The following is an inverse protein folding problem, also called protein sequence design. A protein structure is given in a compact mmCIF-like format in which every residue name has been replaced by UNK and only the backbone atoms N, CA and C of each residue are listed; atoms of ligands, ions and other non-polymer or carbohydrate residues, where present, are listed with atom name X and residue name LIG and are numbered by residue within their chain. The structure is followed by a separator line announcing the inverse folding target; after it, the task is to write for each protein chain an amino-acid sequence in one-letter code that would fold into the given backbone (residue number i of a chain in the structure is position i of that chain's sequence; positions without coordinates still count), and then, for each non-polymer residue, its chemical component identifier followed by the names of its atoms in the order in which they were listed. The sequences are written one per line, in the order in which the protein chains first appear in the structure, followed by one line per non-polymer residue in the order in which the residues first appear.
data_IF_705873772737
#
_entry.id   IF_705873772737
#
_cell.length_a   1.000
_cell.length_b   1.000
_cell.length_c   1.000
_cell.angle_alpha   90.00
_cell.angle_beta   90.00
_cell.angle_gamma   90.00
#
_symmetry.space_group_name_H-M   'P 1'
#
loop_
_entity.id
_entity.type
_entity.pdbx_description
1 polymer ?
#
# COMPACT_ATOMS: atom_id res chain seq x y z
N UNK A 1 4.86 -20.88 13.60
CA UNK A 1 5.89 -19.90 13.82
C UNK A 1 4.95 -18.15 13.51
N UNK A 2 5.17 -17.69 14.17
CA UNK A 2 4.45 -16.34 13.60
C UNK A 2 5.30 -15.56 12.55
N UNK A 3 4.98 -15.28 11.49
CA UNK A 3 5.45 -14.43 9.78
C UNK A 3 6.22 -13.43 10.57
N UNK A 4 7.69 -13.01 10.93
CA UNK A 4 7.96 -12.01 10.80
C UNK A 4 8.11 -11.33 8.96
N UNK A 5 7.14 -9.88 9.29
CA UNK A 5 7.40 -9.15 7.56
C UNK A 5 9.28 -8.29 7.97
N UNK A 6 9.90 -8.44 6.80
CA UNK A 6 11.16 -7.31 6.83
C UNK A 6 11.41 -6.20 7.53
N UNK A 7 10.22 -5.22 7.51
CA UNK A 7 10.33 -4.15 8.10
C UNK A 7 10.43 -4.43 9.73
N UNK A 8 9.68 -5.24 10.10
CA UNK A 8 10.19 -5.49 11.52
C UNK A 8 12.21 -5.59 12.42
N UNK A 9 12.66 -5.95 11.28
CA UNK A 9 14.15 -5.80 11.58
C UNK A 9 14.39 -4.35 11.14
N UNK A 10 13.88 -3.64 9.78
CA UNK A 10 14.48 -2.25 10.30
C UNK A 10 14.16 -1.50 11.22
N UNK A 11 12.87 -1.80 11.80
CA UNK A 11 12.10 -0.96 12.99
C UNK A 11 13.07 -1.02 14.49
N UNK A 12 13.90 -2.76 14.52
CA UNK A 12 14.27 -2.77 15.29
C UNK A 12 15.58 -2.23 15.82
N UNK A 13 16.05 -2.44 14.33
CA UNK A 13 17.59 -1.39 14.30
C UNK A 13 17.26 0.20 14.47
N UNK A 14 15.98 0.91 14.06
CA UNK A 14 16.03 2.25 14.24
C UNK A 14 15.62 2.38 15.67
N UNK A 15 15.08 1.63 16.62
CA UNK A 15 14.87 1.62 17.64
C UNK A 15 15.90 1.54 18.51
N UNK A 16 16.78 0.79 18.60
CA UNK A 16 18.30 0.33 19.08
C UNK A 16 18.63 1.87 18.93
N UNK A 17 18.73 2.78 17.79
CA UNK A 17 19.42 3.66 17.51
C UNK A 17 19.28 4.79 18.42
N UNK A 18 20.09 6.07 18.80
CA UNK A 18 19.76 7.10 19.60
C UNK A 18 18.04 7.79 19.48
N UNK A 19 17.68 8.37 20.30
CA UNK A 19 16.30 9.02 20.19
C UNK A 19 16.37 10.18 18.69
N UNK A 20 16.25 9.79 17.97
CA UNK A 20 16.29 11.47 17.19
C UNK A 20 14.86 11.75 16.00
N UNK A 21 14.16 10.56 15.88
CA UNK A 21 12.69 10.36 15.13
C UNK A 21 11.63 9.68 15.55
N UNK A 22 11.35 9.99 15.29
CA UNK A 22 9.31 9.05 15.94
C UNK A 22 9.17 8.38 14.41
N UNK A 23 8.82 6.92 15.09
CA UNK A 23 8.77 5.67 13.98
C UNK A 23 6.89 6.26 13.51
N UNK A 24 6.74 6.09 12.31
CA UNK A 24 5.29 6.35 12.13
C UNK A 24 4.96 5.06 11.22
N UNK A 25 4.43 4.14 11.51
CA UNK A 25 4.11 3.06 10.88
C UNK A 25 2.68 3.01 9.92
N UNK A 26 2.74 3.74 8.81
CA UNK A 26 1.68 3.79 8.07
C UNK A 26 1.40 2.61 6.71
N UNK A 27 0.16 2.32 6.34
CA UNK A 27 -0.49 1.36 5.31
C UNK A 27 -1.76 1.45 5.29
N UNK A 28 -2.26 0.46 4.52
CA UNK A 28 -3.66 0.18 4.44
C UNK A 28 -4.14 -0.89 5.21
N UNK A 29 -5.54 -0.64 5.06
CA UNK A 29 -5.94 -1.98 6.22
C UNK A 29 -5.33 -3.12 6.11
N UNK A 30 -5.57 -4.23 7.24
CA UNK A 30 -5.64 -5.46 6.87
C UNK A 30 -4.32 -6.03 6.51
N UNK A 31 -2.74 -4.82 6.38
CA UNK A 31 -1.88 -5.25 6.41
C UNK A 31 -0.61 -5.82 7.44
N UNK A 32 -1.21 -5.85 8.78
CA UNK A 32 -0.79 -6.45 9.72
C UNK A 32 -0.02 -5.20 10.81
N UNK A 33 -0.16 -3.76 10.51
CA UNK A 33 0.75 -2.85 11.21
C UNK A 33 0.70 -3.27 12.59
N UNK A 34 -0.55 -3.33 13.11
CA UNK A 34 -0.72 -3.73 14.60
C UNK A 34 0.05 -4.94 15.05
N UNK A 35 -0.62 -6.25 14.52
CA UNK A 35 0.85 -7.29 14.59
C UNK A 35 2.09 -7.32 14.99
N UNK A 36 2.58 -6.24 13.46
CA UNK A 36 4.07 -6.08 13.52
C UNK A 36 4.35 -5.02 14.67
N UNK A 37 3.94 -4.20 15.09
CA UNK A 37 4.04 -3.31 16.33
C UNK A 37 4.49 -3.94 17.66
N UNK A 38 3.08 -4.87 17.66
CA UNK A 38 3.05 -5.84 18.98
C UNK A 38 4.36 -7.27 18.95
N UNK A 39 4.62 -7.54 17.73
CA UNK A 39 6.01 -8.21 17.95
C UNK A 39 7.53 -7.58 18.20
N UNK A 40 7.26 -6.18 17.76
CA UNK A 40 8.31 -5.55 18.22
C UNK A 40 8.48 -5.08 19.76
N UNK A 41 7.27 -5.08 20.46
CA UNK A 41 6.51 -4.17 22.01
C UNK A 41 6.90 -5.94 22.62
N UNK A 42 7.10 -7.07 22.46
CA UNK A 42 6.90 -8.50 22.70
C UNK A 42 8.59 -8.02 23.12
N UNK A 43 9.47 -7.77 21.91
CA UNK A 43 10.67 -8.26 21.81
C UNK A 43 11.40 -7.19 22.38
N UNK A 44 10.78 -6.29 23.01
CA UNK A 44 11.73 -5.20 23.14
C UNK A 44 12.06 -5.37 24.86
N UNK A 45 13.47 -5.09 25.27
CA UNK A 45 13.94 -5.88 26.50
C UNK A 45 13.96 -3.86 27.59
N UNK A 46 13.35 -3.05 26.48
CA UNK A 46 13.14 -1.20 26.79
C UNK A 46 11.60 -1.09 28.10
N UNK A 47 12.16 -0.38 29.16
CA UNK A 47 10.25 -0.23 29.54
C UNK A 47 10.01 0.58 28.42
N UNK A 48 8.38 -0.21 28.42
CA UNK A 48 7.41 -0.11 27.12
C UNK A 48 5.96 0.16 27.65
N UNK A 49 5.14 0.47 26.59
CA UNK A 49 3.83 0.44 27.08
C UNK A 49 3.10 1.21 25.66
N UNK A 50 2.11 -0.04 25.76
CA UNK A 50 1.35 0.05 23.78
C UNK A 50 -0.24 0.23 24.68
N UNK A 51 -0.52 1.67 23.76
CA UNK A 51 -1.82 1.94 23.51
C UNK A 51 -2.78 1.93 22.17
N UNK A 52 -3.83 1.91 22.22
CA UNK A 52 -4.68 2.04 21.18
C UNK A 52 -5.81 3.00 21.29
N UNK A 53 -5.65 4.33 20.63
CA UNK A 53 -6.64 4.90 20.50
C UNK A 53 -8.23 4.22 20.13
N UNK A 54 -7.78 3.14 19.62
CA UNK A 54 -9.69 2.49 19.79
C UNK A 54 -10.00 1.67 21.19
N UNK A 55 -9.18 2.00 22.26
CA UNK A 55 -9.59 1.23 23.66
C UNK A 55 -10.29 2.26 24.53
N UNK A 56 -10.15 3.70 23.84
CA UNK A 56 -10.58 5.10 24.60
C UNK A 56 -11.76 5.64 24.28
N UNK A 57 -12.54 5.76 25.11
CA UNK A 57 -13.88 6.72 24.87
C UNK A 57 -13.30 8.50 24.57
N UNK A 58 -12.20 8.94 25.27
CA UNK A 58 -11.51 10.10 24.99
C UNK A 58 -11.20 10.20 23.51
N UNK A 59 -11.60 11.08 22.88
CA UNK A 59 -11.24 11.77 21.64
C UNK A 59 -9.78 12.94 21.91
N UNK A 60 -10.25 13.36 22.88
CA UNK A 60 -9.34 14.86 23.09
C UNK A 60 -8.15 14.10 23.23
N UNK A 61 -7.10 15.67 22.94
CA UNK A 61 -5.50 15.16 22.93
C UNK A 61 -5.00 14.40 24.64
N UNK A 62 -5.94 15.27 25.58
CA UNK A 62 -5.66 14.92 26.54
C UNK A 62 -5.12 13.57 27.06
N UNK A 63 -5.82 12.74 26.65
CA UNK A 63 -5.50 10.62 26.87
C UNK A 63 -4.10 11.14 26.06
N UNK A 64 -3.40 11.45 25.18
CA UNK A 64 -1.81 11.33 24.87
C UNK A 64 -1.05 11.68 26.20
N UNK A 65 -1.61 12.90 26.68
CA UNK A 65 -0.85 13.74 27.64
C UNK A 65 -0.28 12.74 29.10
N UNK A 66 -1.85 12.43 28.97
CA UNK A 66 -1.71 11.18 30.13
C UNK A 66 -0.92 10.54 30.21
N UNK A 67 -1.12 9.69 28.73
CA UNK A 67 -0.30 7.76 28.66
C UNK A 67 1.14 8.27 28.68
N UNK A 68 1.44 9.71 28.06
CA UNK A 68 3.44 9.87 28.11
C UNK A 68 3.72 10.23 29.43
N UNK A 69 2.69 11.22 30.63
CA UNK A 69 3.11 11.38 31.58
C UNK A 69 3.27 9.96 32.36
N UNK A 70 2.40 9.00 32.33
CA UNK A 70 2.42 7.71 33.20
C UNK A 70 3.94 7.19 32.87
N UNK A 71 4.26 7.06 31.64
CA UNK A 71 5.40 6.30 30.93
C UNK A 71 6.59 6.93 31.86
N UNK A 72 6.57 8.78 31.52
CA UNK A 72 7.30 9.51 32.10
C UNK A 72 8.20 9.21 34.03
N UNK A 73 6.79 9.12 34.44
CA UNK A 73 6.89 8.62 35.93
C UNK A 73 7.00 7.05 36.11
N UNK A 74 7.18 6.22 35.18
CA UNK A 74 7.58 5.06 35.59
C UNK A 74 8.82 4.62 35.37
N UNK A 75 9.51 5.51 34.38
CA UNK A 75 10.87 5.49 34.17
C UNK A 75 11.23 6.65 35.12
N UNK A 76 11.07 6.66 35.90
CA UNK A 76 11.50 8.10 37.13
C UNK A 76 11.52 6.69 38.16
N UNK A 77 10.45 6.10 38.62
CA UNK A 77 10.07 5.61 39.54
C UNK A 77 11.21 3.61 39.17
N UNK A 78 11.40 3.79 38.33
CA UNK A 78 11.79 2.28 37.73
C UNK A 78 13.65 2.71 38.02
N UNK A 79 13.84 4.34 37.70
CA UNK A 79 15.20 4.68 37.37
C UNK A 79 15.57 3.77 36.13
N UNK A 80 14.80 3.88 35.06
CA UNK A 80 15.04 3.59 33.76
C UNK A 80 15.54 4.80 33.26
N UNK A 81 16.43 4.45 31.74
CA UNK A 81 17.30 5.13 31.26
C UNK A 81 16.35 5.87 29.79
N UNK A 82 15.72 4.40 29.16
CA UNK A 82 15.55 4.86 28.08
C UNK A 82 13.73 3.97 28.49
N UNK A 83 12.67 4.58 27.50
CA UNK A 83 11.23 4.04 27.21
C UNK A 83 11.09 4.42 25.66
N UNK A 84 9.89 3.33 25.43
CA UNK A 84 9.22 3.64 24.42
C UNK A 84 7.61 3.17 24.80
N UNK A 85 6.77 4.28 23.64
CA UNK A 85 5.63 4.41 24.34
C UNK A 85 5.21 4.01 22.50
N UNK A 86 4.24 3.38 21.60
CA UNK A 86 3.18 2.83 20.95
C UNK A 86 2.23 3.31 20.76
N UNK A 87 1.63 3.87 20.06
CA UNK A 87 0.30 4.60 20.00
C UNK A 87 -0.17 3.88 18.89
N UNK A 88 -1.09 3.47 18.29
CA UNK A 88 -1.97 2.79 17.63
C UNK A 88 -3.47 3.44 16.87
N UNK A 89 -3.79 3.50 15.76
CA UNK A 89 -5.01 4.11 15.03
C UNK A 89 -4.86 5.82 15.80
N UNK A 90 -3.77 6.65 16.32
CA UNK A 90 -3.17 7.84 17.12
C UNK A 90 -4.32 9.00 15.75
N UNK A 91 -4.52 8.75 14.91
CA UNK A 91 -5.37 9.67 13.89
C UNK A 91 -6.82 10.19 14.48
N UNK A 92 -7.27 9.07 14.84
CA UNK A 92 -8.73 9.11 15.72
C UNK A 92 -8.53 10.18 16.93
N UNK A 93 -7.93 10.45 17.73
CA UNK A 93 -7.21 11.57 18.81
C UNK A 93 -7.14 12.93 17.90
N UNK A 94 -8.47 14.29 18.14
CA UNK A 94 -7.92 15.36 17.82
C UNK A 94 -6.72 15.80 18.05
N UNK A 95 -5.95 16.88 17.48
CA UNK A 95 -4.57 17.42 17.24
C UNK A 95 -3.87 16.78 18.14
N UNK A 96 -3.71 15.70 17.43
CA UNK A 96 -2.67 14.45 18.30
C UNK A 96 -1.03 14.96 18.18
N UNK A 97 -1.14 15.34 16.85
CA UNK A 97 0.19 15.51 16.42
C UNK A 97 0.66 16.74 17.15
N UNK A 98 -0.13 18.23 17.54
CA UNK A 98 0.55 18.89 18.23
C UNK A 98 0.79 18.31 19.48
N UNK A 99 -0.28 17.56 20.38
CA UNK A 99 0.43 17.06 21.24
C UNK A 99 1.35 16.24 21.60
N UNK A 100 1.96 15.43 20.38
CA UNK A 100 2.90 14.38 20.27
C UNK A 100 4.18 15.72 20.56
N UNK A 101 3.88 16.52 19.43
CA UNK A 101 5.09 17.60 19.32
C UNK A 101 5.89 18.66 20.69
N UNK A 102 4.43 18.73 21.55
CA UNK A 102 4.56 18.97 22.86
C UNK A 102 5.07 18.11 23.53
N UNK A 103 5.22 17.27 23.49
CA UNK A 103 5.53 16.24 24.41
C UNK A 103 7.26 15.54 24.02
N UNK A 104 7.28 15.36 23.01
CA UNK A 104 8.39 15.29 22.14
C UNK A 104 9.33 16.00 21.97
N UNK A 105 9.20 17.53 22.39
CA UNK A 105 10.04 18.33 22.82
C UNK A 105 10.38 18.56 24.09
N UNK A 106 9.31 18.51 24.96
CA UNK A 106 9.70 18.98 26.06
C UNK A 106 10.54 17.56 26.60
N UNK A 107 10.22 16.19 26.01
CA UNK A 107 11.61 15.16 26.51
C UNK A 107 12.81 15.69 25.88
N UNK A 108 13.05 16.38 24.38
CA UNK A 108 14.31 16.59 23.67
C UNK A 108 15.21 17.70 24.92
N UNK A 109 13.86 18.52 25.59
CA UNK A 109 14.71 19.52 26.28
C UNK A 109 15.10 18.93 27.70
N UNK A 110 14.68 18.17 27.94
CA UNK A 110 14.70 17.41 29.60
C UNK A 110 15.87 16.33 29.36
N UNK A 111 16.38 16.09 28.23
CA UNK A 111 17.21 14.47 27.83
C UNK A 111 16.83 13.68 28.30
N UNK A 112 15.44 13.60 28.26
CA UNK A 112 14.88 11.91 28.25
C UNK A 112 14.65 11.13 26.90
N UNK A 113 14.81 9.88 27.37
CA UNK A 113 15.14 9.51 25.97
C UNK A 113 13.92 8.35 25.77
N UNK A 114 12.80 9.09 25.84
CA UNK A 114 11.61 7.91 25.40
C UNK A 114 11.07 8.74 23.88
N UNK A 115 11.36 7.02 23.24
CA UNK A 115 11.33 6.66 22.13
C UNK A 115 9.83 6.99 21.65
N UNK A 116 9.23 7.26 20.46
CA UNK A 116 7.36 7.03 20.29
C UNK A 116 7.71 6.32 18.76
N UNK A 117 6.90 5.07 18.56
CA UNK A 117 6.13 4.49 17.65
C UNK A 117 4.84 4.66 17.45
N UNK A 118 4.41 5.47 16.52
CA UNK A 118 3.18 5.65 15.93
C UNK A 118 2.40 4.41 14.89
N UNK A 119 1.33 4.32 15.11
CA UNK A 119 0.68 3.87 13.87
C UNK A 119 -0.66 4.26 13.16
N UNK A 120 -0.70 4.12 12.29
CA UNK A 120 -2.13 4.55 11.36
C UNK A 120 -2.74 4.21 9.95
N UNK A 121 -3.68 3.49 10.23
CA UNK A 121 -4.19 3.14 8.67
C UNK A 121 -4.90 3.77 7.79
N UNK A 122 -4.26 4.89 7.70
CA UNK A 122 -4.52 6.19 6.49
C UNK A 122 -3.73 6.96 6.55
N UNK A 123 -2.91 6.67 5.10
CA UNK A 123 -1.55 7.81 4.79
C UNK A 123 -2.40 8.91 4.68
N UNK A 124 -3.56 9.16 4.42
CA UNK A 124 -4.02 10.52 4.38
C UNK A 124 -3.92 11.34 5.83
N UNK A 125 -4.35 10.45 6.69
CA UNK A 125 -4.59 10.85 8.00
C UNK A 125 -3.56 11.20 8.76
N UNK A 126 -2.19 10.72 8.52
CA UNK A 126 -1.20 10.59 9.10
C UNK A 126 -0.54 11.85 8.30
N UNK A 127 -0.37 12.05 7.12
CA UNK A 127 -0.04 13.21 6.31
C UNK A 127 -0.28 14.30 6.73
N UNK A 128 -1.70 14.60 7.05
CA UNK A 128 -2.18 16.20 7.69
C UNK A 128 -0.98 16.50 9.05
N UNK A 129 -1.60 15.20 10.06
CA UNK A 129 -0.76 15.97 11.10
C UNK A 129 0.77 15.92 11.39
N UNK A 130 1.33 15.03 10.18
CA UNK A 130 2.55 15.02 9.75
C UNK A 130 3.33 16.26 9.42
N UNK A 131 2.13 16.79 8.53
CA UNK A 131 3.15 18.20 7.39
C UNK A 131 3.34 19.17 8.40
N UNK A 132 2.46 19.41 9.21
CA UNK A 132 1.96 20.77 10.03
C UNK A 132 2.69 20.65 11.14
N UNK A 133 2.71 20.13 12.23
CA UNK A 133 3.47 19.92 13.41
C UNK A 133 4.44 19.35 13.83
N UNK A 134 4.78 18.14 13.35
CA UNK A 134 6.10 17.45 13.56
C UNK A 134 6.98 17.64 11.95
N UNK A 135 7.18 18.25 11.27
CA UNK A 135 8.62 17.78 10.41
C UNK A 135 9.89 18.37 11.02
N UNK A 136 10.34 17.18 10.20
CA UNK A 136 11.92 16.78 10.65
C UNK A 136 12.16 15.85 12.11
N UNK A 137 10.93 15.70 12.78
CA UNK A 137 10.62 15.15 13.87
C UNK A 137 10.55 13.27 13.59
N UNK A 138 10.05 12.92 12.75
CA UNK A 138 9.06 11.95 12.17
C UNK A 138 10.31 10.73 11.08
N UNK A 139 9.87 9.77 11.04
CA UNK A 139 10.51 8.76 9.82
C UNK A 139 9.24 8.03 9.34
N UNK A 140 8.96 7.70 8.42
CA UNK A 140 7.79 7.27 7.88
C UNK A 140 7.92 5.85 6.81
N UNK A 141 7.64 4.65 7.65
CA UNK A 141 7.90 3.32 7.16
C UNK A 141 6.80 2.91 6.85
N UNK A 142 6.28 2.52 5.65
CA UNK A 142 5.63 2.25 4.58
C UNK A 142 5.21 0.44 5.01
N UNK A 143 4.20 0.09 5.33
CA UNK A 143 3.90 -1.36 5.39
C UNK A 143 2.88 -1.27 4.57
N UNK A 144 3.52 -2.35 3.11
CA UNK A 144 2.56 -1.90 1.93
C UNK A 144 1.73 -3.59 1.94
N UNK A 145 0.84 -3.90 1.33
CA UNK A 145 0.56 -5.56 0.90
C UNK A 145 1.33 -6.09 1.25
N UNK A 146 0.55 -7.45 1.38
CA UNK A 146 1.35 -8.73 1.43
C UNK A 146 2.13 -9.04 0.34
N UNK A 147 2.89 -9.49 -0.45
CA UNK A 147 4.01 -9.82 -1.80
C UNK A 147 3.27 -11.42 -1.43
N UNK A 148 3.29 -11.81 -2.59
CA UNK A 148 3.60 -13.22 -3.16
C UNK A 148 4.68 -13.95 -2.26
N UNK A 149 5.71 -13.40 -1.89
CA UNK A 149 6.65 -13.96 -1.14
C UNK A 149 6.37 -14.22 -0.05
N UNK A 150 5.85 -13.07 0.54
CA UNK A 150 5.59 -12.94 1.63
C UNK A 150 3.92 -14.11 2.47
N UNK A 151 3.09 -14.41 1.45
CA UNK A 151 1.87 -15.12 1.47
C UNK A 151 2.47 -16.37 1.11
N UNK A 152 3.32 -16.68 0.05
CA UNK A 152 4.06 -17.93 0.08
C UNK A 152 4.61 -18.68 1.14
N UNK A 153 4.89 -17.49 1.86
CA UNK A 153 6.49 -18.24 2.95
C UNK A 153 5.41 -18.59 4.39
N UNK A 154 4.33 -17.96 4.35
CA UNK A 154 3.70 -17.78 5.52
C UNK A 154 2.30 -18.94 5.63
N UNK A 155 1.83 -18.72 4.56
CA UNK A 155 0.43 -19.90 4.06
C UNK A 155 0.59 -20.50 2.88
N UNK A 156 1.89 -20.78 2.57
CA UNK A 156 2.08 -21.69 1.57
C UNK A 156 1.19 -21.54 -0.11
N UNK A 157 0.80 -20.54 -0.39
CA UNK A 157 0.49 -19.66 -1.09
C UNK A 157 0.69 -19.96 -2.59
N UNK A 158 -0.10 -20.80 -3.35
CA UNK A 158 0.51 -21.02 -4.83
C UNK A 158 0.02 -19.58 -5.39
N UNK A 159 0.86 -20.03 -6.72
CA UNK A 159 0.45 -18.51 -7.30
C UNK A 159 -0.41 -18.23 -8.04
N UNK A 160 -1.33 -19.36 -8.58
CA UNK A 160 -2.58 -18.83 -9.44
C UNK A 160 -3.87 -18.76 -7.94
N UNK A 161 -3.59 -19.40 -7.23
CA UNK A 161 -4.19 -18.58 -6.05
C UNK A 161 -4.09 -17.27 -5.28
N UNK A 162 -2.54 -17.39 -5.03
CA UNK A 162 -2.17 -15.42 -4.81
C UNK A 162 -2.77 -14.98 -5.95
N UNK A 163 -2.57 -14.81 -7.62
CA UNK A 163 -3.24 -14.17 -8.28
C UNK A 163 -5.11 -13.36 -8.40
N UNK A 164 -5.52 -14.88 -7.55
CA UNK A 164 -6.94 -14.59 -7.15
C UNK A 164 -7.14 -13.83 -6.44
N UNK A 165 -6.99 -14.24 -5.19
CA UNK A 165 -7.07 -14.01 -3.50
C UNK A 165 -6.52 -13.18 -2.97
N UNK A 166 -4.77 -12.68 -3.69
CA UNK A 166 -4.26 -11.30 -3.07
C UNK A 166 -3.64 -11.40 -1.89
N UNK A 167 -3.03 -10.96 -1.06
CA UNK A 167 -2.04 -10.70 -0.06
C UNK A 167 -2.84 -10.14 1.22
N UNK A 168 -4.21 -10.55 1.39
CA UNK A 168 -4.81 -10.23 2.43
C UNK A 168 -4.55 -10.99 3.74
N UNK A 169 -3.15 -11.65 4.87
CA UNK A 169 -3.34 -12.89 5.50
C UNK A 169 -4.63 -12.37 6.31
N UNK A 170 -5.00 -12.08 6.81
CA UNK A 170 -5.95 -11.94 8.01
C UNK A 170 -7.57 -12.76 7.13
N UNK A 171 -7.02 -13.00 5.83
CA UNK A 171 -8.19 -14.22 5.13
C UNK A 171 -7.53 -15.26 4.82
N UNK A 172 -6.55 -15.49 4.94
CA UNK A 172 -5.28 -16.63 4.78
C UNK A 172 -6.28 -17.90 4.72
N UNK A 173 -6.37 -18.34 6.27
CA UNK A 173 -7.45 -19.40 6.59
C UNK A 173 -8.55 -19.77 5.81
N UNK A 174 -9.36 -18.71 5.20
CA UNK A 174 -10.14 -18.84 4.55
C UNK A 174 -10.23 -19.61 3.13
N UNK A 175 -9.07 -19.59 2.46
CA UNK A 175 -8.46 -19.95 1.14
C UNK A 175 -7.57 -21.03 1.67
N UNK A 176 -7.31 -21.45 2.25
CA UNK A 176 -5.90 -22.52 2.67
C UNK A 176 -6.72 -23.99 3.62
N UNK A 177 -7.14 -23.46 4.60
CA UNK A 177 -7.73 -24.28 5.73
C UNK A 177 -9.30 -24.91 5.01
N UNK A 178 -10.02 -23.86 5.27
CA UNK A 178 -11.83 -23.79 4.44
C UNK A 178 -12.23 -23.75 3.26
N UNK A 179 -11.37 -23.35 2.42
CA UNK A 179 -11.33 -23.28 0.88
C UNK A 179 -13.05 -22.65 0.75
N UNK A 180 -12.86 -21.61 1.50
CA UNK A 180 -14.42 -20.76 1.45
C UNK A 180 -14.32 -19.96 0.73
N UNK A 181 -14.38 -19.75 -0.45
CA UNK A 181 -14.17 -18.33 -1.60
C UNK A 181 -15.62 -17.28 -1.10
N UNK A 182 -16.61 -17.71 -1.00
CA UNK A 182 -17.95 -16.61 -0.28
C UNK A 182 -17.66 -16.03 1.13
N UNK A 183 -17.00 -16.99 2.33
CA UNK A 183 -16.40 -16.25 3.26
C UNK A 183 -15.47 -15.27 2.68
N UNK A 184 -14.13 -15.46 2.00
CA UNK A 184 -13.56 -15.00 1.34
C UNK A 184 -13.50 -13.34 1.23
N UNK A 185 -14.56 -13.58 -0.23
CA UNK A 185 -15.57 -12.48 -0.55
C UNK A 185 -16.25 -11.38 0.38
N UNK A 186 -16.68 -12.04 1.28
CA UNK A 186 -17.10 -11.03 2.09
C UNK A 186 -16.49 -10.64 3.45
N UNK A 187 -15.83 -11.50 3.76
CA UNK A 187 -14.32 -11.00 4.43
C UNK A 187 -13.73 -9.26 3.59
N UNK A 188 -13.83 -9.38 2.58
CA UNK A 188 -12.61 -9.06 1.69
C UNK A 188 -13.61 -7.09 1.25
N UNK A 189 -14.92 -7.60 1.22
CA UNK A 189 -15.91 -6.25 0.85
C UNK A 189 -16.47 -5.40 1.91
N UNK A 190 -16.74 -6.61 3.71
CA UNK A 190 -17.19 -5.94 4.13
C UNK A 190 -16.45 -5.50 6.07
N UNK A 191 -14.86 -6.05 5.59
CA UNK A 191 -14.26 -5.84 6.44
C UNK A 191 -13.16 -5.35 5.89
N UNK A 192 -12.39 -4.78 4.98
CA UNK A 192 -11.74 -4.38 4.06
C UNK A 192 -11.87 -3.12 3.20
N UNK A 193 -12.71 -3.06 2.24
CA UNK A 193 -12.73 -2.45 1.08
C UNK A 193 -13.93 -1.67 1.83
N UNK A 194 -15.37 -1.79 2.64
CA UNK A 194 -16.37 -0.69 2.67
C UNK A 194 -15.77 -0.13 4.32
N UNK A 195 -14.71 -0.76 5.17
CA UNK A 195 -14.54 0.55 6.10
C UNK A 195 -12.87 1.19 5.21
N UNK A 196 -12.38 0.40 4.93
CA UNK A 196 -11.77 1.75 4.21
C UNK A 196 -12.01 2.79 2.92
N UNK A 197 -13.34 2.61 2.33
CA UNK A 197 -14.33 4.00 2.25
C UNK A 197 -14.81 4.52 2.92
N UNK A 198 -15.67 4.19 3.97
CA UNK A 198 -16.21 4.60 5.21
C UNK A 198 -15.65 5.46 5.72
N UNK A 199 -14.71 4.84 6.81
CA UNK A 199 -14.05 5.08 7.57
C UNK A 199 -12.47 6.07 7.52
N UNK A 200 -11.83 5.63 6.80
CA UNK A 200 -10.26 6.35 5.99
C UNK A 200 -10.88 7.08 5.31
N UNK A 201 -11.77 7.03 4.18
CA UNK A 201 -11.96 8.39 3.07
C UNK A 201 -12.90 9.60 3.94
N UNK A 202 -14.39 8.52 3.92
CA UNK A 202 -15.10 9.99 3.95
C UNK A 202 -15.35 10.00 5.48
N UNK A 203 -15.02 9.71 6.44
CA UNK A 203 -14.87 10.27 7.86
C UNK A 203 -13.72 11.18 8.21
N UNK A 204 -12.63 11.51 7.23
CA UNK A 204 -11.31 11.94 7.48
C UNK A 204 -11.38 13.24 6.32
N UNK A 205 -12.23 13.14 5.14
CA UNK A 205 -11.84 13.96 4.22
C UNK A 205 -13.29 14.13 3.63
N UNK A 206 -13.42 15.66 3.36
CA UNK A 206 -14.98 15.98 3.33
C UNK A 206 -15.11 15.46 1.45
N UNK A 207 -15.67 14.73 1.27
CA UNK A 207 -16.19 13.88 0.39
C UNK A 207 -17.81 14.86 -0.16
N UNK A 208 -18.20 15.12 -1.04
CA UNK A 208 -19.44 15.80 -1.84
C UNK A 208 -20.27 14.24 -1.84
N UNK A 209 -19.55 13.38 -2.27
CA UNK A 209 -20.68 12.39 -3.04
C UNK A 209 -20.13 10.91 -2.94
N UNK A 210 -20.72 10.55 -1.75
CA UNK A 210 -19.63 9.48 -0.96
C UNK A 210 -20.06 7.86 -2.18
N UNK A 211 -21.21 8.32 -2.69
CA UNK A 211 -21.77 7.12 -3.53
C UNK A 211 -21.15 7.13 -4.98
N UNK A 212 -20.63 8.10 -5.58
CA UNK A 212 -20.07 8.65 -6.80
C UNK A 212 -18.19 7.78 -6.13
N UNK A 213 -17.73 8.36 -5.25
CA UNK A 213 -16.58 7.49 -4.66
C UNK A 213 -16.32 6.02 -4.55
N UNK A 214 -17.78 5.05 -4.09
CA UNK A 214 -18.42 3.90 -4.22
C UNK A 214 -18.17 3.14 -5.72
N UNK A 215 -19.21 4.13 -6.69
CA UNK A 215 -18.99 3.75 -7.97
C UNK A 215 -17.49 3.55 -8.74
N UNK A 216 -16.91 4.43 -8.32
CA UNK A 216 -15.37 4.88 -8.82
C UNK A 216 -14.64 3.50 -9.02
N UNK A 217 -14.53 3.71 -7.04
CA UNK A 217 -14.10 1.92 -6.67
C UNK A 217 -14.31 0.62 -7.55
N UNK A 218 -15.62 0.64 -7.76
CA UNK A 218 -16.13 -0.28 -8.49
C UNK A 218 -15.62 -0.42 -9.50
N UNK A 219 -15.53 0.60 -10.67
CA UNK A 219 -14.97 0.76 -12.02
C UNK A 219 -13.46 0.24 -11.82
N UNK A 220 -12.95 1.09 -10.79
CA UNK A 220 -11.41 0.54 -10.60
C UNK A 220 -10.79 -0.44 -10.34
N UNK A 221 -11.94 -1.20 -9.89
CA UNK A 221 -11.37 -3.16 -9.45
C UNK A 221 -11.67 -3.67 -11.05
N UNK A 222 -13.05 -2.93 -11.60
CA UNK A 222 -13.70 -3.49 -12.99
C UNK A 222 -12.43 -3.78 -13.61
N UNK A 223 -11.45 -2.11 -14.10
CA UNK A 223 -11.11 -1.76 -15.06
C UNK A 223 -9.00 -1.63 -14.79
N UNK A 224 -8.72 -2.51 -13.95
CA UNK A 224 -7.72 -2.65 -13.22
C UNK A 224 -6.87 -3.31 -14.35
N UNK A 225 -5.63 -2.80 -14.19
CA UNK A 225 -4.88 -2.71 -15.62
C UNK A 225 -4.92 -2.14 -16.79
N UNK A 226 -6.17 -1.61 -17.20
CA UNK A 226 -6.44 -0.84 -18.33
C UNK A 226 -6.65 0.40 -17.99
N UNK A 227 -6.24 0.96 -19.21
CA UNK A 227 -6.21 2.31 -19.76
C UNK A 227 -8.00 3.09 -19.38
N UNK A 228 -8.24 4.28 -18.47
CA UNK A 228 -9.44 4.24 -19.00
C UNK A 228 -9.57 5.86 -18.25
N UNK A 229 -10.35 6.32 -19.52
CA UNK A 229 -9.51 8.07 -19.58
C UNK A 229 -11.29 8.39 -18.61
N UNK A 230 -10.64 10.17 -17.72
CA UNK A 230 -11.86 10.62 -16.85
C UNK A 230 -13.31 10.87 -17.33
N UNK A 231 -13.36 10.68 -18.96
CA UNK A 231 -14.23 11.15 -19.34
C UNK A 231 -15.15 10.19 -19.96
N UNK A 232 -14.65 8.82 -20.17
CA UNK A 232 -15.01 7.37 -20.25
C UNK A 232 -15.68 6.80 -18.48
N UNK A 233 -14.89 7.57 -17.22
CA UNK A 233 -15.55 6.82 -15.95
C UNK A 233 -16.71 7.84 -16.24
N UNK A 234 -16.74 9.04 -16.30
CA UNK A 234 -17.87 9.80 -16.32
C UNK A 234 -18.95 9.36 -16.84
N UNK A 235 -18.92 8.79 -18.12
CA UNK A 235 -20.41 8.60 -18.58
C UNK A 235 -20.81 6.95 -18.18
N UNK A 236 -20.13 6.44 -17.36
CA UNK A 236 -20.38 4.98 -16.32
C UNK A 236 -21.27 5.30 -15.13
N UNK A 237 -20.65 6.87 -14.39
CA UNK A 237 -20.94 6.95 -13.60
C UNK A 237 -22.39 7.94 -13.52
N UNK A 238 -23.34 7.25 -12.09
CA UNK A 238 -24.53 8.36 -11.80
C UNK A 238 -24.01 9.78 -11.47
N UNK A 239 -24.52 10.62 -11.57
CA UNK A 239 -24.47 12.05 -10.95
C UNK A 239 -22.41 12.40 -10.77
N UNK A 240 -21.89 12.17 -12.40
CA UNK A 240 -20.66 12.01 -11.86
C UNK A 240 -20.22 13.84 -11.78
N UNK A 241 -20.63 14.64 -12.14
CA UNK A 241 -19.85 15.83 -11.48
C UNK A 241 -19.20 16.23 -12.93
N UNK A 242 -17.60 16.49 -12.83
CA UNK A 242 -16.72 16.71 -13.33
C UNK A 242 -15.42 15.71 -13.42
N UNK A 243 -14.75 15.79 -14.34
CA UNK A 243 -13.34 15.17 -14.62
C UNK A 243 -12.20 15.51 -13.23
N UNK A 244 -12.44 16.82 -12.45
CA UNK A 244 -11.80 17.28 -11.11
C UNK A 244 -12.08 16.08 -10.17
N UNK A 245 -13.32 16.27 -10.01
CA UNK A 245 -13.99 15.32 -9.00
C UNK A 245 -13.65 13.82 -8.81
N UNK A 246 -13.53 13.42 -10.03
CA UNK A 246 -13.09 12.02 -10.51
C UNK A 246 -11.30 11.93 -10.17
N UNK A 247 -10.81 13.12 -10.89
CA UNK A 247 -9.50 12.72 -10.26
C UNK A 247 -8.91 12.58 -9.22
N UNK A 248 -9.65 13.74 -8.49
CA UNK A 248 -8.95 14.15 -6.65
C UNK A 248 -9.98 12.29 -6.11
N UNK A 249 -11.01 12.17 -6.05
CA UNK A 249 -11.19 10.79 -5.67
C UNK A 249 -10.53 9.74 -6.12
N UNK A 250 -9.92 9.29 -6.94
CA UNK A 250 -9.12 8.29 -7.52
C UNK A 250 -7.53 8.80 -7.00
N UNK A 251 -7.04 9.87 -6.54
CA UNK A 251 -6.30 10.42 -5.52
C UNK A 251 -6.74 10.16 -3.74
N UNK A 252 -7.74 9.81 -3.57
CA UNK A 252 -8.65 9.67 -2.30
C UNK A 252 -8.17 7.74 -2.40
N UNK A 253 -8.40 7.33 -3.36
CA UNK A 253 -8.34 5.96 -3.31
C UNK A 253 -7.24 5.01 -3.25
N UNK A 254 -6.18 6.16 -3.78
CA UNK A 254 -4.68 5.58 -4.20
C UNK A 254 -4.17 6.01 -2.95
N UNK A 255 -4.39 7.22 -2.20
CA UNK A 255 -3.73 7.18 -0.65
C UNK A 255 -4.38 6.44 0.32
N UNK A 256 -5.64 5.11 0.04
CA UNK A 256 -6.42 4.21 0.82
C UNK A 256 -5.46 2.96 0.45
N UNK A 257 -4.56 2.98 -0.45
CA UNK A 257 -4.29 1.71 -1.23
C UNK A 257 -4.95 0.74 -1.78
N UNK A 258 -6.17 1.16 -2.49
CA UNK A 258 -7.24 0.42 -2.81
C UNK A 258 -6.77 0.60 -4.28
N UNK A 259 -6.66 1.76 -4.81
CA UNK A 259 -6.67 1.69 -6.37
C UNK A 259 -6.03 2.89 -6.91
N UNK A 260 -4.84 3.03 -7.55
CA UNK A 260 -4.08 3.82 -8.07
C UNK A 260 -4.30 4.11 -9.64
N UNK A 261 -3.92 5.55 -10.04
CA UNK A 261 -3.84 5.96 -11.66
C UNK A 261 -2.31 5.75 -11.99
N UNK A 262 -1.79 5.14 -12.52
CA UNK A 262 -0.61 5.13 -13.59
C UNK A 262 -0.35 5.93 -14.56
N UNK A 263 0.54 7.16 -14.40
CA UNK A 263 0.72 7.71 -15.10
C UNK A 263 1.46 7.62 -16.38
N UNK A 264 1.02 8.04 -18.00
CA UNK A 264 1.71 7.83 -18.95
C UNK A 264 3.32 8.35 -19.03
N UNK A 265 4.22 6.62 -19.23
CA UNK A 265 5.46 7.54 -18.84
C UNK A 265 5.89 8.34 -20.73
N UNK A 266 6.66 9.52 -20.26
CA UNK A 266 6.86 10.37 -21.62
C UNK A 266 8.19 10.64 -21.47
N UNK A 267 9.09 10.40 -20.20
CA UNK A 267 10.23 11.25 -19.63
C UNK A 267 10.37 12.70 -19.38
N UNK A 268 9.10 13.31 -19.21
CA UNK A 268 8.69 14.55 -19.24
C UNK A 268 7.82 15.29 -18.12
N UNK A 269 8.40 15.25 -16.79
CA UNK A 269 7.10 14.54 -15.79
C UNK A 269 5.65 15.88 -15.88
N UNK A 270 5.91 16.61 -16.31
CA UNK A 270 4.91 17.54 -16.54
C UNK A 270 3.57 16.91 -17.42
N UNK A 271 3.86 16.34 -18.36
CA UNK A 271 3.58 15.97 -19.34
C UNK A 271 2.36 14.68 -18.72
N UNK A 272 3.17 14.00 -18.05
CA UNK A 272 3.27 12.27 -17.57
C UNK A 272 1.85 12.91 -16.49
N UNK A 273 1.66 13.42 -15.66
CA UNK A 273 1.06 14.17 -14.72
C UNK A 273 -0.42 14.65 -15.55
N UNK A 274 -0.52 15.11 -16.79
CA UNK A 274 -1.95 15.39 -17.57
C UNK A 274 -2.28 13.91 -18.64
N UNK A 275 -1.58 12.87 -18.41
CA UNK A 275 -2.03 11.73 -19.04
C UNK A 275 -3.30 11.33 -18.48
N UNK A 276 -4.35 10.24 -19.60
CA UNK A 276 -4.84 9.47 -19.10
C UNK A 276 -4.47 8.12 -18.24
N UNK A 277 -4.83 8.04 -16.83
CA UNK A 277 -4.63 7.05 -16.21
C UNK A 277 -4.87 5.76 -16.60
N UNK A 278 -3.84 4.93 -16.34
CA UNK A 278 -3.67 3.26 -16.40
C UNK A 278 -4.37 2.83 -14.87
N UNK A 279 -6.02 2.35 -14.53
CA UNK A 279 -6.24 1.56 -13.24
C UNK A 279 -5.36 0.98 -12.87
N UNK A 280 -4.97 0.52 -11.53
CA UNK A 280 -4.18 -0.33 -11.35
C UNK A 280 -4.61 -0.75 -9.73
N UNK A 281 -5.76 -1.82 -8.84
CA UNK A 281 -5.65 -2.22 -7.76
C UNK A 281 -4.35 -2.42 -7.15
N UNK A 282 -4.25 -2.25 -5.55
CA UNK A 282 -2.97 -2.23 -5.26
C UNK A 282 -2.99 -3.85 -4.43
N UNK A 283 -4.64 -4.58 -4.84
CA UNK A 283 -4.18 -6.08 -4.22
C UNK A 283 -5.55 -6.50 -5.17
N UNK A 284 -5.08 -7.90 -5.49
CA UNK A 284 -6.26 -8.27 -6.78
C UNK A 284 -7.16 -9.32 -6.07
N UNK A 285 -7.90 -9.76 -4.60
CA UNK A 285 -8.47 -9.81 -3.79
C UNK A 285 -9.90 -8.48 -3.87
N UNK A 286 -9.25 -7.46 -4.11
CA UNK A 286 -10.24 -6.56 -4.19
C UNK A 286 -11.16 -6.81 -5.42
N UNK A 287 -10.69 -7.15 -7.00
CA UNK A 287 -10.93 -7.23 -8.39
C UNK A 287 -12.09 -8.80 -8.04
N UNK A 288 -11.06 -9.96 -7.06
CA UNK A 288 -12.02 -11.04 -7.34
C UNK A 288 -13.10 -11.17 -6.11
N UNK A 289 -13.29 -10.49 -5.21
CA UNK A 289 -14.24 -10.09 -4.63
C UNK A 289 -15.56 -9.40 -5.21
N UNK A 290 -15.35 -8.68 -6.00
CA UNK A 290 -16.15 -8.06 -6.69
C UNK A 290 -16.87 -8.44 -7.14
N UNK A 291 -16.48 -9.89 -7.82
CA UNK A 291 -17.08 -10.42 -8.99
C UNK A 291 -17.69 -11.78 -8.76
N UNK A 292 -18.91 -12.08 -9.23
CA UNK A 292 -19.38 -13.30 -9.16
C UNK A 292 -19.16 -14.53 -9.55
N UNK A 293 -17.63 -14.46 -10.25
CA UNK A 293 -16.96 -15.82 -10.79
C UNK A 293 -16.00 -16.45 -9.81
N UNK A 294 -16.24 -17.57 -9.86
CA UNK A 294 -15.27 -18.16 -8.95
C UNK A 294 -13.67 -18.36 -9.27
N UNK A 295 -13.15 -19.05 -8.45
CA UNK A 295 -11.72 -18.96 -8.43
C UNK A 295 -11.34 -20.21 -9.64
N UNK A 296 -12.47 -21.54 -9.84
CA UNK A 296 -12.34 -22.28 -11.12
C UNK A 296 -12.70 -21.53 -12.30
N UNK A 297 -13.53 -20.74 -12.49
CA UNK A 297 -14.24 -19.73 -13.41
C UNK A 297 -13.18 -18.94 -14.03
N UNK A 298 -12.53 -18.10 -12.75
CA UNK A 298 -11.67 -17.39 -13.38
C UNK A 298 -10.67 -17.89 -13.91
N UNK A 299 -9.85 -19.01 -13.55
CA UNK A 299 -8.73 -19.81 -14.39
C UNK A 299 -9.11 -20.72 -15.41
N UNK A 300 -10.45 -20.69 -15.57
CA UNK A 300 -10.97 -21.33 -17.08
C UNK A 300 -11.37 -20.30 -18.39
N UNK A 301 -11.08 -18.94 -17.70
CA UNK A 301 -11.40 -17.92 -18.54
C UNK A 301 -9.63 -17.51 -19.01
N UNK A 302 -9.24 -17.55 -20.04
CA UNK A 302 -7.57 -17.13 -20.52
C UNK A 302 -7.71 -15.64 -20.68
N UNK A 303 -8.89 -15.21 -21.06
CA UNK A 303 -8.76 -13.50 -21.66
C UNK A 303 -8.80 -12.96 -20.32
N UNK A 304 -9.76 -13.28 -19.40
CA UNK A 304 -9.58 -12.54 -17.91
C UNK A 304 -8.93 -13.04 -17.11
N UNK A 305 -7.84 -14.41 -16.79
CA UNK A 305 -6.90 -14.96 -16.40
C UNK A 305 -5.81 -13.83 -16.18
N UNK A 306 -5.35 -13.59 -17.74
CA UNK A 306 -4.46 -12.54 -18.39
C UNK A 306 -4.50 -11.31 -17.80
N UNK A 307 -6.11 -10.79 -17.52
CA UNK A 307 -5.52 -9.67 -16.85
C UNK A 307 -5.56 -9.66 -15.33
N UNK A 308 -6.16 -10.53 -14.88
CA UNK A 308 -5.38 -10.74 -13.14
C UNK A 308 -3.94 -11.26 -13.55
N UNK A 309 -3.74 -11.87 -13.81
CA UNK A 309 -2.31 -11.67 -14.29
C UNK A 309 -1.35 -10.57 -13.95
N UNK A 310 -1.40 -9.56 -15.24
CA UNK A 310 -1.39 -8.23 -15.32
C UNK A 310 -1.21 -7.57 -13.90
N UNK A 311 -2.73 -7.50 -13.72
CA UNK A 311 -3.35 -6.38 -12.10
C UNK A 311 -2.42 -7.20 -11.06
N UNK A 312 -2.00 -8.52 -11.02
CA UNK A 312 -1.22 -8.73 -9.67
C UNK A 312 0.03 -9.01 -10.08
N UNK A 313 0.80 -8.46 -11.22
CA UNK A 313 2.49 -7.89 -11.62
C UNK A 313 2.73 -6.44 -11.33
N UNK A 314 1.25 -5.62 -11.69
CA UNK A 314 1.13 -4.51 -11.51
C UNK A 314 0.49 -4.09 -9.80
N UNK A 315 -0.51 -4.75 -9.34
CA UNK A 315 -0.16 -4.50 -7.90
C UNK A 315 1.17 -4.76 -7.26
N UNK A 316 2.40 -5.95 -7.44
CA UNK A 316 3.13 -5.75 -6.68
C UNK A 316 4.53 -4.70 -7.07
N UNK A 317 4.64 -4.21 -8.45
CA UNK A 317 5.14 -3.21 -8.50
C UNK A 317 4.92 -2.00 -7.93
N UNK A 318 3.56 -1.21 -7.75
CA UNK A 318 3.07 -0.42 -7.03
C UNK A 318 3.49 -0.56 -5.60
N UNK A 319 3.21 -2.11 -5.11
CA UNK A 319 3.74 -1.98 -3.59
C UNK A 319 5.20 -1.48 -2.99
N UNK A 320 5.63 -2.30 -4.59
CA UNK A 320 7.50 -1.90 -3.98
C UNK A 320 8.02 -0.05 -4.59
N UNK A 321 6.97 0.51 -5.52
CA UNK A 321 7.08 1.34 -5.96
C UNK A 321 6.83 2.53 -4.63
N UNK A 322 6.22 1.73 -3.54
CA UNK A 322 5.61 2.67 -2.25
C UNK A 322 6.67 2.29 -0.82
N UNK A 323 7.37 1.44 -1.42
CA UNK A 323 8.36 0.96 0.10
C UNK A 323 10.01 1.46 -0.84
N UNK A 324 10.03 1.78 -2.13
CA UNK A 324 11.27 2.03 -2.28
C UNK A 324 11.19 3.55 -3.30
N UNK A 325 11.31 4.62 -2.45
CA UNK A 325 11.80 6.03 -2.71
C UNK A 325 11.95 6.06 -4.14
N UNK A 326 12.99 5.16 -5.00
CA UNK A 326 13.77 5.77 -6.00
C UNK A 326 13.15 4.73 -7.14
N UNK A 327 12.24 3.84 -6.97
CA UNK A 327 11.25 3.02 -7.88
C UNK A 327 10.06 4.39 -8.15
N UNK A 328 9.99 4.45 -9.22
CA UNK A 328 8.75 5.32 -9.98
C UNK A 328 7.81 4.32 -10.87
N UNK A 329 6.84 3.90 -11.16
CA UNK A 329 5.25 3.23 -12.11
C UNK A 329 4.74 4.03 -12.85
N UNK A 330 5.07 3.87 -14.43
CA UNK A 330 4.21 4.21 -14.86
C UNK A 330 3.60 3.00 -16.00
N UNK A 331 2.66 3.27 -16.91
CA UNK A 331 2.65 2.55 -18.03
C UNK A 331 2.76 3.37 -19.50
N UNK A 332 3.12 2.85 -20.66
CA UNK A 332 3.38 3.01 -21.53
C UNK A 332 2.65 3.03 -22.95
N UNK A 333 2.29 4.03 -23.75
CA UNK A 333 1.49 3.88 -24.82
C UNK A 333 2.05 4.63 -26.19
N UNK A 334 2.11 3.95 -27.00
CA UNK A 334 1.77 5.10 -28.90
C UNK A 334 0.64 4.10 -29.42
N UNK A 335 0.04 4.73 -29.73
CA UNK A 335 -1.24 4.07 -30.57
C UNK A 335 -1.05 2.87 -30.53
N UNK A 336 -0.84 2.08 -31.28
CA UNK A 336 -1.55 -0.13 -31.19
C UNK A 336 -0.08 -0.64 -30.54
N UNK A 337 1.32 0.57 -29.74
CA UNK A 337 2.28 0.00 -29.43
C UNK A 337 2.22 0.86 -27.92
N UNK A 338 1.87 -0.78 -26.95
CA UNK A 338 2.20 -0.56 -25.56
C UNK A 338 3.27 -1.01 -24.61
N UNK A 339 3.30 -0.97 -23.70
CA UNK A 339 4.38 -1.41 -22.41
C UNK A 339 2.96 -2.06 -21.26
N UNK A 340 3.12 -2.65 -20.55
CA UNK A 340 1.96 -1.84 -19.96
C UNK A 340 2.62 -1.84 -18.73
N UNK A 341 3.80 -1.99 -17.70
CA UNK A 341 4.11 -1.12 -17.01
C UNK A 341 5.80 -0.26 -17.68
N UNK A 342 5.96 0.34 -17.02
CA UNK A 342 7.63 1.37 -16.96
C UNK A 342 7.75 1.63 -15.82
N UNK A 343 8.91 0.70 -15.15
CA UNK A 343 9.67 1.15 -14.10
C UNK A 343 10.80 2.02 -14.29
N UNK A 344 10.82 2.88 -13.54
CA UNK A 344 12.06 3.77 -13.24
C UNK A 344 12.83 3.38 -12.28
N UNK A 345 14.17 3.22 -12.09
CA UNK A 345 14.80 2.87 -10.67
C UNK A 345 16.07 3.46 -10.80
N UNK A 346 15.90 4.24 -10.44
CA UNK A 346 16.85 6.00 -10.13
C UNK A 346 17.33 6.43 -11.92
N UNK A 347 18.29 5.68 -12.05
CA UNK A 347 18.57 6.70 -13.66
C UNK A 347 18.08 5.13 -14.83
N UNK A 348 18.09 4.17 -14.44
CA UNK A 348 17.56 3.51 -15.15
C UNK A 348 16.31 3.25 -15.88
N UNK A 349 15.68 2.92 -16.55
CA UNK A 349 14.67 2.70 -17.42
C UNK A 349 13.91 1.03 -17.78
N UNK A 350 12.62 0.71 -17.22
CA UNK A 350 12.45 -0.68 -17.35
C UNK A 350 11.05 -0.90 -18.19
N UNK A 351 10.73 -1.22 -19.45
CA UNK A 351 9.97 -1.96 -19.85
C UNK A 351 9.50 -3.28 -19.35
N UNK A 352 8.23 -3.25 -19.04
CA UNK A 352 7.39 -4.55 -18.66
C UNK A 352 6.24 -4.70 -19.37
N UNK A 353 6.11 -6.20 -20.00
CA UNK A 353 5.49 -6.72 -20.80
C UNK A 353 4.91 -8.11 -20.15
N UNK A 354 3.57 -8.17 -19.52
CA UNK A 354 2.89 -9.62 -18.98
C UNK A 354 2.46 -10.38 -20.04
N UNK A 355 2.77 -11.74 -19.58
CA UNK A 355 1.91 -12.79 -21.07
C UNK A 355 1.59 -13.61 -20.18
N UNK A 356 0.25 -14.33 -20.42
CA UNK A 356 -0.65 -15.30 -19.36
C UNK A 356 0.04 -16.53 -20.59
N UNK A 357 0.75 -16.58 -21.85
CA UNK A 357 1.00 -17.79 -22.57
C UNK A 357 2.66 -17.38 -22.83
N UNK A 358 2.52 -18.47 -24.29
CA UNK A 358 3.45 -18.33 -24.66
C UNK A 358 4.52 -16.79 -25.43
N UNK A 359 3.51 -15.75 -26.04
CA UNK A 359 3.96 -15.06 -26.42
C UNK A 359 4.84 -13.93 -26.08
N UNK A 360 5.50 -13.43 -27.40
CA UNK A 360 6.44 -12.83 -27.12
C UNK A 360 6.09 -11.18 -26.65
N UNK A 361 6.90 -10.09 -26.21
CA UNK A 361 6.54 -8.89 -26.88
C UNK A 361 6.13 -8.30 -28.10
N UNK A 362 5.63 -7.84 -28.96
CA UNK A 362 5.20 -7.29 -29.56
C UNK A 362 6.51 -6.91 -30.66
N UNK A 363 6.51 -6.66 -31.89
CA UNK A 363 7.87 -6.26 -32.71
C UNK A 363 7.94 -4.80 -32.54
N UNK A 364 6.61 -4.24 -32.98
CA UNK A 364 6.37 -2.87 -32.81
C UNK A 364 6.49 -2.35 -31.74
N UNK A 365 5.86 -2.93 -30.35
CA UNK A 365 6.43 -2.17 -29.19
C UNK A 365 7.54 -2.28 -28.58
N UNK A 366 8.62 -3.08 -29.19
CA UNK A 366 9.55 -3.39 -29.06
C UNK A 366 10.57 -1.95 -29.43
N UNK A 367 10.20 -1.77 -30.97
CA UNK A 367 10.58 -1.06 -31.79
C UNK A 367 11.06 0.35 -31.75
N UNK A 368 9.44 0.58 -30.95
CA UNK A 368 8.82 1.97 -30.84
C UNK A 368 9.40 2.27 -29.27
N UNK A 369 9.17 1.66 -28.44
CA UNK A 369 10.00 2.07 -26.84
C UNK A 369 11.36 1.86 -26.76
N UNK A 370 11.69 1.40 -27.70
CA UNK A 370 13.32 1.30 -27.41
C UNK A 370 14.03 2.79 -28.30
N UNK A 371 13.53 3.08 -29.33
CA UNK A 371 14.05 3.90 -29.97
C UNK A 371 13.06 5.24 -29.64
N UNK A 372 12.09 5.22 -28.39
CA UNK A 372 11.56 6.34 -27.72
C UNK A 372 12.43 6.56 -26.56
N UNK A 373 13.18 5.69 -25.98
CA UNK A 373 13.84 5.62 -24.99
C UNK A 373 15.24 5.01 -24.67
N UNK A 374 16.11 5.42 -25.53
CA UNK A 374 17.07 4.64 -25.58
C UNK A 374 17.87 4.36 -24.32
N UNK A 375 18.49 2.95 -24.22
CA UNK A 375 19.05 2.36 -22.86
C UNK A 375 17.77 1.69 -22.26
N UNK A 376 16.79 1.81 -22.69
CA UNK A 376 15.72 0.98 -22.09
C UNK A 376 16.17 -0.26 -21.83
N UNK A 377 15.70 -1.34 -21.00
CA UNK A 377 15.74 -2.26 -20.87
C UNK A 377 14.14 -3.08 -20.77
N UNK A 378 13.87 -3.97 -21.87
CA UNK A 378 12.43 -4.74 -21.77
C UNK A 378 12.98 -6.31 -21.01
N UNK A 379 11.89 -6.38 -20.20
CA UNK A 379 11.58 -7.38 -19.50
C UNK A 379 10.03 -8.17 -19.85
N UNK A 380 9.92 -9.42 -20.32
CA UNK A 380 8.88 -10.26 -20.31
C UNK A 380 8.51 -11.34 -19.27
N UNK A 381 7.16 -10.38 -18.32
CA UNK A 381 6.35 -11.58 -17.72
C UNK A 381 6.26 -12.72 -18.01
N UNK A 382 6.02 -13.99 -17.78
CA UNK A 382 5.41 -15.05 -18.44
C UNK A 382 6.42 -15.93 -19.15
N UNK A 383 5.70 -17.16 -19.37
CA UNK A 383 6.36 -18.29 -20.27
C UNK A 383 7.29 -18.15 -20.78
N UNK A 384 7.40 -17.49 -21.51
CA UNK A 384 8.46 -16.80 -22.95
C UNK A 384 9.45 -15.87 -22.41
N UNK A 385 9.39 -15.60 -21.00
CA UNK A 385 10.57 -14.88 -20.39
C UNK A 385 11.02 -14.80 -19.06
N UNK A 386 10.80 -13.77 -17.85
CA UNK A 386 10.99 -14.59 -16.48
C UNK A 386 9.68 -15.06 -15.78
N UNK A 387 9.59 -16.53 -15.49
CA UNK A 387 8.57 -17.01 -15.18
C UNK A 387 7.24 -15.80 -14.14
N UNK A 388 6.42 -15.92 -14.38
CA UNK A 388 5.58 -14.93 -13.16
C UNK A 388 6.08 -15.05 -11.84
N UNK A 389 6.15 -16.54 -11.56
CA UNK A 389 6.31 -17.01 -9.57
C UNK A 389 8.07 -16.55 -9.87
N UNK A 390 8.83 -16.65 -10.19
CA UNK A 390 9.85 -16.31 -10.19
C UNK A 390 10.09 -14.43 -9.63
N UNK A 391 8.96 -13.92 -11.12
CA UNK A 391 9.95 -12.23 -11.10
C UNK A 391 9.07 -11.85 -9.87
N UNK A 392 7.81 -12.61 -9.21
CA UNK A 392 6.95 -12.17 -7.82
C UNK A 392 7.72 -12.26 -7.05
N UNK A 393 8.50 -13.48 -6.70
CA UNK A 393 9.39 -13.67 -5.72
C UNK A 393 10.95 -13.17 -5.48
N UNK A 394 11.52 -12.15 -7.07
CA UNK A 394 12.72 -11.34 -6.70
C UNK A 394 12.00 -10.15 -6.33
N UNK A 395 12.92 -9.47 -5.14
CA UNK A 395 12.87 -8.25 -4.83
C UNK A 395 13.33 -7.31 -6.24
N UNK A 396 12.39 -5.97 -6.33
CA UNK A 396 12.84 -5.52 -7.96
C UNK A 396 14.43 -4.60 -7.75
N UNK A 397 14.72 -4.22 -6.37
CA UNK A 397 16.36 -3.68 -6.50
C UNK A 397 16.97 -4.56 -6.83
N UNK A 398 16.98 -6.20 -6.38
CA UNK A 398 17.93 -7.64 -6.87
C UNK A 398 17.40 -7.65 -8.52
N UNK A 399 16.47 -7.46 -8.64
CA UNK A 399 15.92 -7.99 -10.18
C UNK A 399 16.76 -6.78 -11.07
N UNK A 400 16.78 -5.46 -10.97
CA UNK A 400 17.00 -4.45 -11.57
C UNK A 400 18.55 -4.40 -11.25
N UNK A 401 19.32 -4.81 -10.17
CA UNK A 401 20.66 -4.58 -10.76
C UNK A 401 21.30 -5.79 -11.30
N UNK A 402 20.79 -6.99 -11.75
CA UNK A 402 20.92 -8.00 -12.49
C UNK A 402 21.15 -7.54 -13.93
N UNK A 403 20.75 -6.28 -14.14
CA UNK A 403 20.31 -5.41 -15.28
C UNK A 403 21.37 -3.92 -15.53
#
# INVERSE_FOLDING_TARGET
MEYRRTLLKILEERIADKRRFIQVIAGPRQTGKTTLARQLFEQTKVLSRFHSADDTAETGSAWIDQIWEALRLQMQLKKEKEALLFIDEIQKIANWSECVKKNWDKDTAAGLKLKLIILGSSRLLLEDGLSESLLGRFEINYLGHWSFAEMKHAFSLTPQRYVWFGGYPGAADLITSTNDENRFKNYVRNSVAEPSLGRDILMTTKVSKPALLRQLFEIGTQYSAQILSFNKMLGQLNDAGNTTTISRYLTLLDQAGLIAGLNKYSGKPLIEKLSIPKLQVYNTALISALRPESFEEALGDPVFWGHMLESSVGAYLINQANEYHDIKLHYWRDKNAEMDFVVRYGKKTFGIEVKSNTEKISRLSREKFTARFPGARLILVGEAGIAFEEFMLTPLPELFAGY
#
